data_IF_871637084727
#
_entry.id   IF_871637084727
#
_cell.length_a   1.000
_cell.length_b   1.000
_cell.length_c   1.000
_cell.angle_alpha   90.00
_cell.angle_beta   90.00
_cell.angle_gamma   90.00
#
_symmetry.space_group_name_H-M   'P 1'
#
loop_
_entity.id
_entity.type
_entity.pdbx_description
1 polymer ?
#
# COMPACT_ATOMS: atom_id res chain seq x y z
N UNK A 1 2.37 5.82 8.41
CA UNK A 1 2.85 4.44 8.21
C UNK A 1 1.73 3.45 8.88
N UNK A 2 1.81 3.00 10.36
CA UNK A 2 0.89 2.04 10.80
C UNK A 2 -0.63 2.28 10.21
N UNK A 3 -1.59 3.06 9.80
CA UNK A 3 -2.54 2.61 9.72
C UNK A 3 -2.78 2.22 8.01
N UNK A 4 -1.41 1.97 7.29
CA UNK A 4 -1.41 2.13 6.12
C UNK A 4 -1.49 0.29 5.93
N UNK A 5 -0.22 0.21 7.04
CA UNK A 5 0.03 -1.18 7.47
C UNK A 5 -1.14 -2.27 7.77
N UNK A 6 -1.85 -1.36 8.71
CA UNK A 6 -2.96 -2.26 8.98
C UNK A 6 -4.24 -2.59 7.55
N UNK A 7 -4.59 -1.33 7.22
CA UNK A 7 -5.41 -1.32 6.09
C UNK A 7 -4.78 -2.46 5.04
N UNK A 8 -3.31 -1.66 4.73
CA UNK A 8 -2.92 -3.69 3.47
C UNK A 8 -3.17 -4.63 3.72
N UNK A 9 -2.61 -4.85 5.35
CA UNK A 9 -3.16 -6.33 6.08
C UNK A 9 -4.43 -7.03 5.87
N UNK A 10 -5.62 -5.83 6.44
CA UNK A 10 -6.62 -6.17 6.36
C UNK A 10 -7.61 -6.93 5.17
N UNK A 11 -7.08 -5.82 3.97
CA UNK A 11 -7.32 -5.94 2.89
C UNK A 11 -6.78 -7.25 2.23
N UNK A 12 -5.60 -7.32 2.20
CA UNK A 12 -5.02 -8.92 1.97
C UNK A 12 -5.32 -9.94 2.60
N UNK A 13 -5.76 -9.54 3.85
CA UNK A 13 -6.96 -10.90 4.60
C UNK A 13 -7.85 -11.32 3.99
N UNK A 14 -8.97 -10.31 3.80
CA UNK A 14 -10.21 -10.78 3.21
C UNK A 14 -10.21 -11.14 2.03
N UNK A 15 -9.45 -10.21 0.88
CA UNK A 15 -9.10 -10.70 -0.63
C UNK A 15 -8.74 -12.41 -0.75
N UNK A 16 -7.67 -12.66 0.29
CA UNK A 16 -7.27 -13.92 -0.08
C UNK A 16 -7.93 -15.09 1.00
N UNK A 17 -8.60 -14.84 1.57
CA UNK A 17 -9.53 -15.43 2.58
C UNK A 17 -11.09 -15.94 1.69
N UNK A 18 -11.32 -14.35 1.13
CA UNK A 18 -12.44 -14.52 0.13
C UNK A 18 -12.43 -15.30 -1.35
N UNK A 19 -11.01 -14.96 -1.86
CA UNK A 19 -10.30 -16.25 -3.08
C UNK A 19 -10.46 -17.90 -2.54
N UNK A 20 -10.03 -17.95 -1.18
CA UNK A 20 -9.96 -19.14 -1.00
C UNK A 20 -11.05 -20.06 -0.67
N UNK A 21 -11.95 -19.55 0.10
CA UNK A 21 -13.34 -19.26 -0.13
C UNK A 21 -14.29 -19.81 -1.27
N UNK A 22 -14.07 -19.54 -2.69
CA UNK A 22 -14.46 -19.41 -3.57
C UNK A 22 -13.69 -20.11 -4.39
N UNK A 23 -12.61 -20.97 -3.69
CA UNK A 23 -12.23 -22.45 -4.30
C UNK A 23 -12.28 -23.05 -3.66
N UNK A 24 -13.63 -23.29 -2.00
CA UNK A 24 -14.14 -24.63 -1.77
C UNK A 24 -12.62 -24.89 -0.81
N UNK A 25 -11.73 -24.13 -0.57
CA UNK A 25 -10.86 -24.68 0.23
C UNK A 25 -11.47 -24.92 1.96
N UNK A 26 -10.91 -25.82 2.66
CA UNK A 26 -11.52 -26.13 4.07
C UNK A 26 -11.07 -25.22 4.81
N UNK A 27 -11.88 -24.99 6.01
CA UNK A 27 -12.07 -23.38 6.63
C UNK A 27 -10.22 -23.78 7.47
N UNK A 28 -9.80 -24.31 7.67
CA UNK A 28 -8.01 -24.07 8.51
C UNK A 28 -7.24 -23.85 7.48
N UNK A 29 -7.37 -24.03 6.00
CA UNK A 29 -7.00 -23.47 4.68
C UNK A 29 -7.06 -21.85 5.01
N UNK A 30 -8.67 -21.62 4.72
CA UNK A 30 -9.07 -20.75 4.01
C UNK A 30 -8.52 -19.52 5.40
N UNK A 31 -8.44 -19.65 6.49
CA UNK A 31 -7.43 -19.05 8.01
C UNK A 31 -6.03 -18.98 7.73
N UNK A 32 -5.20 -20.07 7.25
CA UNK A 32 -3.95 -19.84 6.51
C UNK A 32 -3.45 -19.03 5.52
N UNK A 33 -4.42 -19.31 4.64
CA UNK A 33 -4.54 -18.47 3.18
C UNK A 33 -4.31 -17.05 3.31
N UNK A 34 -5.68 -16.87 4.14
CA UNK A 34 -5.95 -15.60 5.05
C UNK A 34 -4.57 -14.77 5.59
N UNK A 35 -3.83 -15.34 6.88
CA UNK A 35 -3.16 -14.72 7.10
C UNK A 35 -1.86 -14.73 6.30
N UNK A 36 -1.75 -15.51 5.24
CA UNK A 36 -0.60 -15.34 3.84
C UNK A 36 -0.89 -14.16 3.50
N UNK A 37 -1.78 -13.56 3.26
CA UNK A 37 -2.47 -12.85 2.67
C UNK A 37 -2.06 -11.11 3.11
N UNK A 38 -2.44 -11.60 4.78
CA UNK A 38 -2.27 -10.28 5.22
C UNK A 38 -0.99 -10.09 5.39
N UNK A 39 0.03 -10.49 5.70
CA UNK A 39 1.44 -10.51 5.58
C UNK A 39 1.80 -9.46 4.10
N UNK A 40 1.13 -10.70 3.02
CA UNK A 40 1.20 -10.38 2.13
C UNK A 40 1.01 -8.47 1.52
N UNK A 41 -0.07 -8.17 1.82
CA UNK A 41 -0.77 -7.16 1.79
C UNK A 41 -0.39 -6.36 2.65
N UNK A 42 0.35 -6.12 3.63
CA UNK A 42 0.71 -5.14 5.05
C UNK A 42 2.12 -5.08 4.59
N UNK A 43 2.98 -5.58 3.83
CA UNK A 43 4.42 -5.37 2.94
C UNK A 43 4.39 -4.89 1.81
N UNK A 44 3.10 -5.09 0.50
CA UNK A 44 2.51 -4.72 -0.41
C UNK A 44 2.23 -2.93 -0.29
N UNK A 45 1.38 -2.87 0.61
CA UNK A 45 0.72 -1.53 1.07
C UNK A 45 2.31 -0.52 1.68
N UNK A 46 2.93 -0.97 2.27
CA UNK A 46 3.97 -0.56 2.80
C UNK A 46 5.13 -0.07 1.95
N UNK A 47 5.43 -0.87 1.14
CA UNK A 47 6.77 -0.50 0.04
C UNK A 47 5.85 0.53 -0.91
N UNK A 48 4.69 0.26 -1.57
CA UNK A 48 3.87 1.38 -2.52
C UNK A 48 3.88 2.77 -1.71
N UNK A 49 3.20 2.49 -0.50
CA UNK A 49 3.56 4.07 0.24
C UNK A 49 4.51 4.56 0.20
N UNK A 50 6.02 4.07 0.32
CA UNK A 50 7.33 4.16 0.70
C UNK A 50 7.60 4.81 -0.56
N UNK A 51 7.07 4.21 -1.84
CA UNK A 51 7.22 4.76 -3.56
C UNK A 51 6.71 5.94 -3.34
N UNK A 52 5.19 5.95 -3.03
CA UNK A 52 4.48 7.12 -3.46
C UNK A 52 4.92 8.36 -2.94
N UNK A 53 4.96 7.96 -1.73
CA UNK A 53 5.76 9.59 -1.00
C UNK A 53 6.69 9.99 -1.70
N UNK A 54 7.46 9.37 -2.04
CA UNK A 54 9.02 9.56 -2.27
C UNK A 54 8.68 10.64 -3.78
N UNK A 55 7.76 9.58 -4.67
CA UNK A 55 6.89 10.34 -6.07
C UNK A 55 6.76 11.65 -5.36
N UNK A 56 5.57 11.77 -4.81
CA UNK A 56 4.97 13.17 -4.40
C UNK A 56 5.66 14.39 -3.60
N UNK A 57 6.94 13.88 -3.33
CA UNK A 57 8.25 14.59 -2.52
C UNK A 57 8.86 15.07 -3.70
N UNK A 58 9.80 14.42 -4.63
CA UNK A 58 10.08 14.71 -5.82
C UNK A 58 9.48 15.49 -6.51
N UNK A 59 7.68 15.42 -6.70
CA UNK A 59 7.29 16.64 -7.64
C UNK A 59 6.92 17.49 -7.21
N UNK A 60 6.72 17.70 -5.49
CA UNK A 60 6.41 19.15 -5.14
C UNK A 60 7.96 19.96 -4.89
N UNK A 61 9.35 19.08 -5.03
CA UNK A 61 10.37 20.10 -4.87
C UNK A 61 10.96 20.34 -6.12
N UNK A 62 10.40 19.54 -6.84
CA UNK A 62 10.78 20.47 -8.59
C UNK A 62 9.35 21.31 -9.04
N UNK A 63 8.35 21.26 -8.29
CA UNK A 63 7.30 22.26 -8.85
C UNK A 63 7.39 23.87 -7.76
N UNK A 64 8.28 23.69 -6.82
CA UNK A 64 8.51 24.46 -6.00
C UNK A 64 9.78 25.49 -6.26
N UNK A 65 10.80 24.54 -6.70
CA UNK A 65 11.70 25.07 -7.52
C UNK A 65 11.65 26.40 -8.66
N UNK A 66 10.58 25.42 -9.72
CA UNK A 66 9.96 26.41 -10.64
C UNK A 66 9.26 27.42 -9.98
N UNK A 67 8.53 27.56 -9.10
CA UNK A 67 7.79 28.92 -8.47
C UNK A 67 8.91 29.26 -8.42
N UNK A 68 10.03 29.42 -7.79
CA UNK A 68 11.03 30.14 -6.78
C UNK A 68 11.84 30.65 -7.49
N UNK A 69 12.02 30.00 -8.60
CA UNK A 69 12.64 30.76 -9.53
C UNK A 69 11.99 31.55 -10.55
N UNK A 70 10.09 31.16 -10.66
CA UNK A 70 9.74 32.53 -11.69
C UNK A 70 9.58 33.68 -10.48
N UNK A 71 9.45 33.34 -9.33
CA UNK A 71 9.61 34.30 -7.92
C UNK A 71 10.89 35.31 -7.86
N UNK A 72 11.51 34.74 -8.62
CA UNK A 72 12.87 35.61 -8.79
C UNK A 72 13.38 36.22 -9.79
N UNK A 73 12.94 36.15 -11.10
CA UNK A 73 12.16 36.98 -12.14
C UNK A 73 11.78 38.22 -12.79
N UNK A 74 11.01 38.34 -11.76
CA UNK A 74 10.04 39.31 -10.91
C UNK A 74 10.60 40.21 -10.45
#
# INVERSE_FOLDING_TARGET
MKFIFLAGGAAGFFLSAAASFWAGHEPDRILLDGAVGCLAGALLFRWFWTVLVHGIRETIVARNAAASAAAKSK
#
